data_IF_017266012636
#
_entry.id   IF_017266012636
#
_cell.length_a   1.000
_cell.length_b   1.000
_cell.length_c   1.000
_cell.angle_alpha   90.00
_cell.angle_beta   90.00
_cell.angle_gamma   90.00
#
_symmetry.space_group_name_H-M   'P 1'
#
loop_
_entity.id
_entity.type
_entity.pdbx_description
1 polymer ?
#
# COMPACT_ATOMS: atom_id res chain seq x y z
N UNK A 1 15.79 4.67 -2.88
CA UNK A 1 14.51 4.40 -2.20
C UNK A 1 13.41 3.28 -2.64
N UNK A 2 13.32 2.63 -2.59
CA UNK A 2 11.89 1.85 -3.21
C UNK A 2 10.44 2.16 -2.63
N UNK A 3 9.98 2.37 -3.35
CA UNK A 3 8.33 2.70 -2.14
C UNK A 3 7.30 1.67 -2.86
N UNK A 4 6.42 0.84 -2.19
CA UNK A 4 5.69 0.05 -2.67
C UNK A 4 4.44 1.50 -2.80
N UNK A 5 3.36 0.66 -3.91
CA UNK A 5 1.94 1.23 -3.58
C UNK A 5 0.72 -0.06 -3.54
N UNK A 6 0.12 0.43 -2.87
CA UNK A 6 -0.90 -1.11 -2.69
C UNK A 6 -1.55 -1.10 -4.05
N UNK A 7 -1.54 -1.81 -4.89
CA UNK A 7 -2.44 -1.78 -5.68
C UNK A 7 -3.89 -3.00 -6.59
N UNK A 8 -4.21 -2.93 -4.99
CA UNK A 8 -5.44 -4.22 -4.94
C UNK A 8 -6.82 -3.49 -5.60
N UNK A 9 -6.87 -2.07 -5.72
CA UNK A 9 -7.87 -1.23 -5.64
C UNK A 9 -8.04 0.27 -5.65
N UNK A 10 -8.30 1.39 -6.14
CA UNK A 10 -8.13 2.84 -5.67
C UNK A 10 -7.43 3.95 -6.87
N UNK A 11 -6.95 4.46 -6.38
CA UNK A 11 -5.85 5.78 -6.74
C UNK A 11 -4.51 5.42 -6.93
N UNK A 12 -4.00 4.03 -7.22
CA UNK A 12 -2.70 4.04 -7.08
C UNK A 12 -1.76 4.87 -8.17
N UNK A 13 -2.15 4.75 -9.18
CA UNK A 13 -1.32 5.24 -10.48
C UNK A 13 -0.76 7.00 -9.98
N UNK A 14 -1.89 7.39 -9.33
CA UNK A 14 -1.67 8.96 -8.94
C UNK A 14 -0.16 8.96 -8.48
N UNK A 15 -0.13 8.14 -7.07
CA UNK A 15 0.72 8.17 -5.93
C UNK A 15 2.35 7.55 -7.14
N UNK A 16 1.90 6.62 -7.98
CA UNK A 16 3.17 5.55 -9.01
C UNK A 16 3.70 7.31 -9.87
N UNK A 17 2.54 7.86 -10.16
CA UNK A 17 3.14 8.88 -11.04
C UNK A 17 3.79 10.07 -10.05
N UNK A 18 3.38 10.30 -8.79
CA UNK A 18 4.33 11.56 -8.21
C UNK A 18 5.18 10.89 -7.83
N UNK A 19 5.69 9.63 -7.24
CA UNK A 19 6.70 8.84 -6.73
C UNK A 19 7.82 9.08 -7.82
N UNK A 20 7.40 8.90 -8.95
CA UNK A 20 8.46 8.95 -10.50
C UNK A 20 9.44 10.65 -10.39
N UNK A 21 8.11 11.35 -10.45
CA UNK A 21 8.13 12.74 -10.84
C UNK A 21 9.40 13.35 -9.38
N UNK A 22 9.56 12.66 -8.38
CA UNK A 22 10.08 12.92 -6.81
C UNK A 22 11.63 12.49 -7.42
N UNK A 23 11.91 11.42 -8.07
CA UNK A 23 12.98 10.76 -8.84
C UNK A 23 12.89 8.88 -7.42
N UNK A 24 12.10 9.13 -6.83
CA UNK A 24 11.88 7.49 -6.47
C UNK A 24 11.22 6.49 -7.08
N UNK A 25 11.68 5.38 -6.89
CA UNK A 25 11.36 4.09 -7.67
C UNK A 25 10.14 3.69 -7.31
N UNK A 26 8.86 3.95 -7.83
CA UNK A 26 7.48 3.08 -7.23
C UNK A 26 7.54 1.68 -7.67
N UNK A 27 6.66 0.99 -6.94
CA UNK A 27 6.51 -0.23 -7.52
C UNK A 27 5.12 -0.71 -7.01
N UNK A 28 4.38 -1.19 -8.11
CA UNK A 28 3.16 -1.66 -7.65
C UNK A 28 2.83 -2.92 -6.73
N UNK A 29 2.11 -3.20 -5.67
CA UNK A 29 2.25 -4.26 -4.73
C UNK A 29 1.03 -4.87 -4.75
N UNK A 30 0.53 -6.22 -5.65
CA UNK A 30 -0.34 -6.14 -6.08
C UNK A 30 -1.10 -8.11 -5.18
N UNK A 31 0.48 -8.63 -4.99
CA UNK A 31 0.19 -9.53 -4.16
C UNK A 31 1.71 -9.67 -3.07
N UNK A 32 1.30 -10.47 -1.42
CA UNK A 32 2.16 -10.30 -0.79
C UNK A 32 3.92 -9.85 -0.62
N UNK A 33 4.51 -11.30 -1.54
CA UNK A 33 5.68 -11.33 -2.18
C UNK A 33 6.13 -9.83 -2.38
N UNK A 34 5.18 -8.85 -3.25
CA UNK A 34 5.98 -7.78 -3.73
C UNK A 34 6.23 -6.39 -2.52
N UNK A 35 5.82 -7.14 -1.61
CA UNK A 35 6.41 -6.47 -0.29
C UNK A 35 8.13 -6.09 0.05
N UNK A 36 8.29 -7.11 -1.08
CA UNK A 36 9.83 -7.79 -0.25
C UNK A 36 10.50 -6.63 -1.22
N UNK A 37 11.62 -6.17 -0.66
CA UNK A 37 12.88 -4.84 -1.13
C UNK A 37 12.45 -4.16 -0.89
N UNK A 38 11.07 -3.63 -0.26
CA UNK A 38 10.55 -2.49 -0.26
C UNK A 38 11.25 -1.21 0.71
N UNK A 39 11.62 -0.12 0.91
CA UNK A 39 11.67 0.70 1.55
C UNK A 39 10.52 1.64 2.59
N UNK A 40 9.80 1.03 1.91
CA UNK A 40 8.24 1.79 2.91
C UNK A 40 6.82 1.92 1.75
N UNK A 41 5.65 1.98 2.35
CA UNK A 41 4.38 1.73 1.50
C UNK A 41 3.57 2.86 1.36
N UNK A 42 2.85 3.06 0.41
CA UNK A 42 1.68 3.47 0.24
C UNK A 42 0.44 2.83 -0.07
N UNK A 43 -0.62 3.00 1.06
CA UNK A 43 -1.94 2.38 0.96
C UNK A 43 -2.79 3.73 0.33
N UNK A 44 -3.27 4.09 -1.20
CA UNK A 44 -3.69 4.85 -1.91
C UNK A 44 -5.32 4.96 -1.15
N UNK A 45 -6.03 5.76 -1.97
CA UNK A 45 -7.24 6.49 -1.69
C UNK A 45 -7.62 5.11 -2.51
N UNK A 46 -9.21 5.41 -2.29
CA UNK A 46 -10.01 4.47 -2.89
C UNK A 46 -11.53 4.14 -1.83
N UNK A 47 -12.25 2.72 -2.20
CA UNK A 47 -13.44 2.74 -1.36
C UNK A 47 -12.34 1.54 -0.56
N UNK A 48 -12.54 2.08 0.94
CA UNK A 48 -11.94 1.29 2.09
C UNK A 48 -12.31 -0.25 2.50
N UNK A 49 -13.54 -0.25 2.22
CA UNK A 49 -14.38 -1.37 2.57
C UNK A 49 -14.21 -2.64 1.57
N UNK A 50 -13.63 -2.34 -0.06
CA UNK A 50 -13.24 -3.16 -1.17
C UNK A 50 -11.64 -3.66 -1.20
N UNK A 51 -10.88 -2.43 -0.68
CA UNK A 51 -9.68 -3.01 -0.60
C UNK A 51 -9.54 -3.55 1.01
N UNK A 52 -10.52 -3.62 2.03
CA UNK A 52 -10.48 -4.55 2.94
C UNK A 52 -10.35 -5.45 2.45
N UNK A 53 -11.68 -6.04 1.71
CA UNK A 53 -12.20 -7.27 1.41
C UNK A 53 -11.01 -7.88 0.42
N UNK A 54 -10.75 -7.03 -0.48
CA UNK A 54 -9.23 -8.05 -1.61
C UNK A 54 -8.29 -8.03 -0.21
N UNK A 55 -7.80 -7.40 0.52
CA UNK A 55 -6.42 -7.45 1.51
C UNK A 55 -6.53 -9.00 2.20
N UNK A 56 -8.22 -9.40 2.60
CA UNK A 56 -8.52 -10.31 2.97
C UNK A 56 -8.14 -11.56 2.48
N UNK A 57 -8.63 -11.42 1.17
CA UNK A 57 -9.09 -12.09 0.12
C UNK A 57 -7.64 -12.91 -0.56
N UNK A 58 -6.62 -11.96 -0.64
CA UNK A 58 -5.47 -12.08 -1.26
C UNK A 58 -4.32 -12.40 0.09
N UNK A 59 -4.54 -12.47 0.72
CA UNK A 59 -3.59 -13.03 2.33
C UNK A 59 -3.03 -11.69 2.26
N UNK A 60 -3.45 -10.05 2.30
CA UNK A 60 -2.69 -9.26 3.07
C UNK A 60 -1.78 -8.72 4.38
N UNK A 61 -3.01 -9.31 5.02
CA UNK A 61 -3.57 -9.17 6.31
C UNK A 61 -2.46 -9.71 7.71
N UNK A 62 -1.95 -10.07 7.42
CA UNK A 62 -0.51 -10.51 8.16
C UNK A 62 0.76 -9.76 7.59
N UNK A 63 0.89 -10.19 6.26
CA UNK A 63 2.30 -9.14 5.26
C UNK A 63 2.06 -7.79 5.63
N UNK A 64 1.11 -7.04 5.54
CA UNK A 64 0.74 -5.31 5.92
C UNK A 64 0.82 -4.96 7.06
N UNK A 65 0.70 -5.91 7.99
CA UNK A 65 1.12 -5.75 10.03
C UNK A 65 2.51 -5.93 10.33
N UNK A 66 3.27 -7.06 9.44
CA UNK A 66 4.64 -7.10 9.89
C UNK A 66 5.15 -6.18 9.24
N UNK A 67 4.93 -5.85 7.73
CA UNK A 67 5.46 -4.53 7.07
C UNK A 67 5.50 -3.20 7.81
N UNK A 68 4.17 -2.79 8.33
CA UNK A 68 4.23 -1.51 9.42
C UNK A 68 4.99 -1.70 10.50
N UNK A 69 5.39 -2.82 11.13
CA UNK A 69 6.21 -3.02 12.19
C UNK A 69 7.31 -2.91 11.77
N UNK A 70 8.02 -2.76 10.97
CA UNK A 70 9.47 -2.43 10.31
C UNK A 70 9.45 -1.36 9.76
N UNK A 71 8.47 -1.25 9.04
CA UNK A 71 8.93 -0.28 7.59
C UNK A 71 7.99 0.84 7.70
N UNK A 72 8.25 2.47 7.40
CA UNK A 72 7.07 3.30 7.23
C UNK A 72 5.95 3.17 6.29
N UNK A 73 4.66 3.51 6.55
CA UNK A 73 3.73 3.13 5.76
C UNK A 73 2.61 4.55 5.69
N UNK A 74 2.20 4.67 4.63
CA UNK A 74 1.31 6.24 4.48
C UNK A 74 -0.01 5.66 3.61
N UNK A 75 -1.00 5.80 4.71
CA UNK A 75 -2.21 5.67 3.79
C UNK A 75 -2.77 6.74 3.64
N UNK A 76 -3.64 6.69 2.51
CA UNK A 76 -4.21 8.34 2.30
C UNK A 76 -5.63 8.23 2.09
N UNK A 77 -6.58 8.72 2.41
CA UNK A 77 -8.23 8.73 2.51
C UNK A 77 -8.85 7.23 2.59
N UNK A 78 -8.90 6.40 2.12
CA UNK A 78 -9.32 5.21 2.23
C UNK A 78 -7.87 4.11 2.81
N UNK A 79 -7.02 4.27 2.39
CA UNK A 79 -6.08 3.72 3.21
C UNK A 79 -5.66 4.37 4.68
N UNK A 80 -6.18 5.24 4.88
CA UNK A 80 -6.18 6.01 6.25
C UNK A 80 -6.74 4.98 7.27
N UNK A 81 -8.48 5.02 7.03
CA UNK A 81 -9.43 4.45 7.25
C UNK A 81 -8.95 2.63 7.66
N UNK A 82 -8.22 2.01 6.67
CA UNK A 82 -7.88 0.74 6.88
C UNK A 82 -6.64 0.54 7.87
N UNK A 83 -6.35 1.27 8.10
CA UNK A 83 -4.61 1.33 8.98
C UNK A 83 -5.41 1.94 10.72
N UNK A 84 -6.48 2.51 10.44
CA UNK A 84 -7.02 2.86 11.96
C UNK A 84 -7.17 1.79 12.74
N UNK A 85 -6.65 1.52 13.87
CA UNK A 85 -7.42 0.93 15.23
C UNK A 85 -8.67 0.99 15.44
N UNK A 86 -9.00 -0.12 15.79
CA UNK A 86 -10.65 0.13 16.49
C UNK A 86 -10.69 0.29 17.69
#
# INVERSE_FOLDING_TARGET
>A
MKIGVLALQGAFIEHIRILQKLGVEPSEVRLPQDLEALDGLIIPGGESTTIGKLAVMYGFINPLQQFAGEKPVWGTCAGMILMAKR
#
